data_IF_730856063049
#
_entry.id   IF_730856063049
#
_cell.length_a   1.000
_cell.length_b   1.000
_cell.length_c   1.000
_cell.angle_alpha   90.00
_cell.angle_beta   90.00
_cell.angle_gamma   90.00
#
_symmetry.space_group_name_H-M   'P 1'
#
loop_
_entity.id
_entity.type
_entity.pdbx_description
1 polymer ?
#
# COMPACT_ATOMS: atom_id res chain seq x y z
N UNK A 1 16.24 0.61 16.22
CA UNK A 1 16.32 -0.12 14.42
C UNK A 1 15.41 -1.13 14.89
N UNK A 2 15.89 -1.69 15.79
CA UNK A 2 14.98 -2.89 16.16
C UNK A 2 13.72 -3.37 16.03
N UNK A 3 12.84 -2.46 16.50
CA UNK A 3 11.59 -2.30 17.44
C UNK A 3 10.38 -2.37 16.14
N UNK A 4 10.79 -1.98 14.64
CA UNK A 4 9.97 -1.99 14.11
C UNK A 4 9.32 -3.19 13.06
N UNK A 5 10.95 -4.44 13.12
CA UNK A 5 10.68 -5.58 12.55
C UNK A 5 9.93 -6.83 13.33
N UNK A 6 9.86 -6.34 14.55
CA UNK A 6 9.11 -7.21 15.41
C UNK A 6 7.86 -6.65 15.51
N UNK A 7 7.11 -5.41 15.43
CA UNK A 7 5.73 -5.05 15.30
C UNK A 7 4.72 -5.65 14.17
N UNK A 8 5.81 -5.53 13.35
CA UNK A 8 4.74 -6.25 11.98
C UNK A 8 5.19 -8.07 11.90
N UNK A 9 4.38 -8.56 11.61
CA UNK A 9 3.96 -9.93 11.91
C UNK A 9 4.07 -10.64 10.90
N UNK A 10 3.24 -10.46 9.94
CA UNK A 10 3.01 -10.52 8.65
C UNK A 10 2.61 -9.71 7.36
N UNK A 11 2.50 -10.16 6.48
CA UNK A 11 1.76 -9.43 4.78
C UNK A 11 0.75 -10.41 4.54
N UNK A 12 -0.32 -9.72 4.25
CA UNK A 12 -1.41 -10.52 3.11
C UNK A 12 -1.32 -9.79 2.20
N UNK A 13 -2.12 -10.91 1.25
CA UNK A 13 -2.68 -10.36 -0.29
C UNK A 13 -4.12 -10.22 -0.02
N UNK A 14 -4.71 -10.36 -1.25
CA UNK A 14 -5.99 -10.79 -1.37
C UNK A 14 -6.51 -10.19 -3.28
N UNK A 15 -6.04 -11.16 -3.42
CA UNK A 15 -5.77 -11.07 -5.35
C UNK A 15 -7.43 -10.83 -5.55
N UNK A 16 -7.07 -10.26 -6.45
CA UNK A 16 -8.59 -10.23 -8.05
C UNK A 16 -9.72 -9.43 -7.18
N UNK A 17 -9.37 -8.50 -6.98
CA UNK A 17 -10.48 -7.53 -6.68
C UNK A 17 -10.91 -5.93 -7.68
N UNK A 18 -12.23 -5.63 -7.59
CA UNK A 18 -11.95 -4.22 -8.20
C UNK A 18 -12.26 -3.54 -7.02
N UNK A 19 -11.56 -1.97 -7.25
CA UNK A 19 -11.99 -0.67 -6.45
C UNK A 19 -13.11 -0.10 -7.10
N UNK A 20 -13.82 0.49 -6.39
CA UNK A 20 -15.07 0.96 -7.21
C UNK A 20 -15.07 2.56 -6.13
N UNK A 21 -15.10 3.60 -6.60
CA UNK A 21 -15.42 4.94 -6.39
C UNK A 21 -16.59 5.72 -6.73
N UNK A 22 -17.38 5.71 -5.84
CA UNK A 22 -18.38 7.07 -6.21
C UNK A 22 -18.16 7.95 -5.42
N UNK A 23 -18.21 8.84 -6.61
CA UNK A 23 -17.81 10.25 -6.17
C UNK A 23 -19.07 11.52 -6.86
N UNK A 24 -19.82 12.36 -5.75
CA UNK A 24 -20.58 13.47 -6.32
C UNK A 24 -20.55 14.34 -5.02
N UNK A 25 -20.87 15.61 -4.88
CA UNK A 25 -21.27 16.91 -4.62
C UNK A 25 -21.93 17.09 -3.93
N UNK A 26 -23.43 15.94 -3.85
CA UNK A 26 -24.49 15.60 -3.58
C UNK A 26 -24.32 15.02 -2.48
N UNK A 27 -23.45 14.42 -2.07
CA UNK A 27 -23.22 13.32 -0.82
C UNK A 27 -22.60 13.93 0.61
N UNK A 28 -22.48 15.35 0.45
CA UNK A 28 -21.85 16.32 0.98
C UNK A 28 -23.21 16.27 2.53
N UNK A 29 -22.87 16.09 3.15
CA UNK A 29 -23.90 16.64 4.73
C UNK A 29 -25.28 16.27 4.22
N UNK A 30 -24.90 15.23 4.05
CA UNK A 30 -26.98 14.16 3.28
C UNK A 30 -26.68 12.48 4.10
N UNK A 31 -27.26 12.59 5.22
CA UNK A 31 -27.54 11.50 6.12
C UNK A 31 -27.56 10.41 5.14
N UNK A 32 -27.17 9.32 5.18
CA UNK A 32 -27.65 7.96 4.59
C UNK A 32 -27.58 7.33 3.33
N UNK A 33 -26.46 8.57 2.39
CA UNK A 33 -26.07 8.01 1.39
C UNK A 33 -25.13 7.02 1.51
N UNK A 34 -24.68 6.70 2.48
CA UNK A 34 -23.40 5.24 2.99
C UNK A 34 -24.21 4.04 2.77
N UNK A 35 -25.62 4.60 3.75
CA UNK A 35 -26.45 3.43 3.75
C UNK A 35 -26.86 2.99 3.35
N UNK A 36 -27.77 3.82 2.24
CA UNK A 36 -28.38 3.36 0.60
C UNK A 36 -27.19 2.70 -0.34
N UNK A 37 -26.15 2.88 -0.43
CA UNK A 37 -25.21 2.29 -1.09
C UNK A 37 -24.74 0.60 -0.50
N UNK A 38 -24.89 0.48 1.14
CA UNK A 38 -24.58 -0.73 1.50
C UNK A 38 -25.44 -1.18 1.67
N UNK A 39 -26.81 -0.94 1.71
CA UNK A 39 -27.82 -1.64 1.68
C UNK A 39 -28.22 -2.21 0.14
N UNK A 40 -28.21 -1.26 -0.92
CA UNK A 40 -28.42 -1.84 -2.11
C UNK A 40 -27.58 -3.12 -2.88
N UNK A 41 -26.12 -2.78 -1.92
CA UNK A 41 -25.12 -4.02 -2.56
C UNK A 41 -25.37 -5.55 -1.55
N UNK A 42 -25.78 -5.01 -0.14
CA UNK A 42 -26.56 -6.13 1.21
C UNK A 42 -27.23 -6.96 -0.11
N UNK A 43 -28.26 -6.11 -0.61
CA UNK A 43 -29.43 -6.66 -1.15
C UNK A 43 -29.19 -7.39 -2.41
N UNK A 44 -28.06 -7.16 -2.99
CA UNK A 44 -27.35 -8.04 -4.41
C UNK A 44 -26.69 -8.84 -3.73
N UNK A 45 -26.44 -9.39 -2.69
CA UNK A 45 -25.13 -10.36 -1.59
C UNK A 45 -24.41 -10.07 -2.29
N UNK A 46 -23.46 -8.61 -2.40
CA UNK A 46 -22.04 -8.62 -2.73
C UNK A 46 -20.92 -8.13 -1.08
N UNK A 47 -20.23 -8.83 -0.96
CA UNK A 47 -19.27 -8.76 -0.04
C UNK A 47 -18.48 -7.61 -0.06
N UNK A 48 -18.37 -6.40 0.85
CA UNK A 48 -17.68 -5.51 0.19
C UNK A 48 -15.82 -5.93 1.53
N UNK A 49 -15.01 -6.15 0.65
CA UNK A 49 -14.00 -6.42 1.48
C UNK A 49 -12.78 -5.36 1.94
N UNK A 50 -13.05 -4.07 1.43
CA UNK A 50 -11.99 -2.87 1.77
C UNK A 50 -13.25 -1.66 1.66
N UNK A 51 -12.94 -0.97 2.57
CA UNK A 51 -13.69 0.46 2.56
C UNK A 51 -12.79 1.69 2.85
N UNK A 52 -12.85 2.13 2.47
CA UNK A 52 -12.03 3.78 2.95
C UNK A 52 -13.12 5.17 2.11
N UNK A 53 -13.02 6.20 2.96
CA UNK A 53 -13.83 7.57 2.68
C UNK A 53 -12.62 8.77 2.95
N UNK A 54 -12.79 9.81 2.01
CA UNK A 54 -12.00 10.81 2.34
C UNK A 54 -12.62 11.75 3.22
N UNK A 55 -11.55 12.45 4.10
CA UNK A 55 -12.74 13.77 5.01
C UNK A 55 -13.60 14.76 4.29
N UNK A 56 -13.43 14.34 2.62
CA UNK A 56 -14.01 15.97 2.22
C UNK A 56 -15.90 15.27 2.01
N UNK A 57 -16.32 13.32 2.36
CA UNK A 57 -18.05 13.42 2.02
C UNK A 57 -18.07 13.30 0.61
N UNK A 58 -16.79 13.59 -0.09
CA UNK A 58 -16.79 13.37 -1.77
C UNK A 58 -17.42 12.74 -2.58
N UNK A 59 -16.02 11.09 -1.57
CA UNK A 59 -16.28 10.26 -2.40
C UNK A 59 -16.69 8.93 -1.21
N UNK A 60 -16.34 7.97 -1.64
CA UNK A 60 -16.95 6.84 -0.64
C UNK A 60 -16.25 5.43 -1.72
N UNK A 61 -15.03 5.03 -1.46
CA UNK A 61 -14.10 4.04 -2.28
C UNK A 61 -14.39 2.67 -1.32
N UNK A 62 -14.45 2.01 -1.86
CA UNK A 62 -15.11 0.53 -1.46
C UNK A 62 -14.15 -0.78 -2.14
N UNK A 63 -13.51 -1.79 -1.85
CA UNK A 63 -13.51 -3.25 -2.92
C UNK A 63 -13.98 -4.60 -2.83
N UNK A 64 -14.32 -5.14 -4.09
CA UNK A 64 -15.16 -5.88 -4.06
C UNK A 64 -14.61 -7.12 -4.84
N UNK A 65 -14.56 -8.22 -4.96
CA UNK A 65 -14.46 -9.27 -5.57
C UNK A 65 -14.50 -9.07 -7.45
N UNK A 66 -13.41 -9.27 -8.23
CA UNK A 66 -13.73 -8.66 -9.50
C UNK A 66 -14.94 -8.78 -10.43
N UNK A 67 -15.05 -10.83 -9.86
CA UNK A 67 -16.67 -11.38 -10.54
C UNK A 67 -17.12 -10.75 -10.29
N UNK A 68 -17.55 -9.75 -9.19
CA UNK A 68 -18.61 -8.96 -8.77
C UNK A 68 -19.32 -7.61 -9.82
N UNK A 69 -17.47 -6.56 -10.04
CA UNK A 69 -17.41 -5.59 -10.45
C UNK A 69 -18.80 -4.98 -11.80
N UNK A 70 -19.19 -5.93 -13.08
CA UNK A 70 -20.01 -5.65 -13.04
C UNK A 70 -21.25 -5.61 -12.86
N UNK A 71 -22.10 -6.18 -11.57
CA UNK A 71 -23.13 -6.35 -10.76
C UNK A 71 -23.41 -5.16 -10.34
N UNK A 72 -22.11 -4.95 -9.00
CA UNK A 72 -21.67 -3.37 -8.63
C UNK A 72 -22.31 -2.73 -9.26
N UNK A 73 -21.71 -2.18 -10.65
CA UNK A 73 -22.30 -1.13 -11.36
C UNK A 73 -23.27 -0.82 -11.74
N UNK A 74 -24.27 -1.87 -11.95
CA UNK A 74 -25.65 -1.63 -12.63
C UNK A 74 -25.89 -1.42 -11.27
N UNK A 75 -26.33 -2.09 -9.90
CA UNK A 75 -26.66 -2.07 -8.67
C UNK A 75 -26.75 -0.73 -8.41
N UNK A 76 -25.75 0.17 -8.14
CA UNK A 76 -25.74 1.50 -7.80
C UNK A 76 -26.02 2.47 -9.10
N UNK A 77 -25.66 2.34 -10.26
CA UNK A 77 -26.67 3.31 -11.44
C UNK A 77 -27.84 3.19 -11.40
N UNK A 78 -28.53 1.94 -10.66
CA UNK A 78 -30.04 1.71 -10.30
C UNK A 78 -30.46 2.54 -9.42
N UNK A 79 -29.94 2.47 -7.91
CA UNK A 79 -30.11 3.05 -6.78
C UNK A 79 -30.33 4.39 -6.42
N UNK A 80 -29.17 4.78 -7.34
CA UNK A 80 -28.88 6.03 -7.48
C UNK A 80 -28.59 6.69 -8.92
N UNK A 81 -30.45 6.25 -9.17
CA UNK A 81 -30.54 6.90 -10.89
C UNK A 81 -30.62 8.34 -10.89
N UNK A 82 -31.61 8.76 -9.77
CA UNK A 82 -32.32 10.46 -9.66
C UNK A 82 -30.87 11.54 -9.64
N UNK A 83 -29.85 10.84 -8.54
CA UNK A 83 -28.94 11.68 -8.47
C UNK A 83 -27.95 11.61 -9.35
N UNK A 84 -27.68 10.56 -10.18
CA UNK A 84 -26.86 10.87 -11.38
C UNK A 84 -27.45 11.79 -12.75
N UNK A 85 -28.76 11.78 -12.32
CA UNK A 85 -29.52 12.95 -13.39
C UNK A 85 -29.72 13.99 -12.86
N UNK A 86 -29.78 14.23 -11.99
CA UNK A 86 -29.48 15.75 -11.16
C UNK A 86 -28.29 16.45 -11.37
N UNK A 87 -26.69 15.37 -11.92
CA UNK A 87 -25.84 15.49 -11.29
C UNK A 87 -25.37 15.76 -10.19
N UNK A 88 -25.44 15.19 -9.14
CA UNK A 88 -25.02 14.90 -7.50
C UNK A 88 -24.16 14.27 -7.38
N UNK A 89 -24.45 13.05 -8.02
CA UNK A 89 -23.58 12.06 -8.49
C UNK A 89 -22.94 12.10 -9.34
N UNK A 90 -21.41 12.44 -9.70
CA UNK A 90 -20.76 12.82 -10.74
C UNK A 90 -20.32 11.38 -11.74
N UNK A 91 -19.75 11.00 -10.96
CA UNK A 91 -18.79 9.24 -11.32
C UNK A 91 -19.24 8.41 -10.44
N UNK A 92 -19.07 7.59 -11.29
CA UNK A 92 -18.52 5.60 -10.66
C UNK A 92 -17.64 4.96 -11.85
N UNK A 93 -16.74 5.07 -10.78
CA UNK A 93 -15.28 4.31 -11.65
C UNK A 93 -15.31 2.86 -11.04
N UNK A 94 -15.19 1.90 -11.94
CA UNK A 94 -14.86 0.84 -11.50
C UNK A 94 -13.66 -0.03 -12.27
N UNK A 95 -12.89 -0.02 -11.36
CA UNK A 95 -11.55 0.01 -11.31
C UNK A 95 -11.09 -2.12 -11.23
N UNK A 96 -10.99 -2.44 -12.40
CA UNK A 96 -10.79 -4.33 -12.41
C UNK A 96 -8.58 -4.05 -11.86
N UNK A 97 -8.71 -5.51 -11.79
CA UNK A 97 -7.29 -6.11 -12.03
C UNK A 97 -6.46 -5.25 -10.59
N UNK A 98 -7.29 -5.24 -9.70
CA UNK A 98 -6.35 -4.69 -8.28
C UNK A 98 -5.88 -5.67 -7.46
N UNK A 99 -5.30 -5.82 -6.82
CA UNK A 99 -5.01 -6.42 -5.23
C UNK A 99 -4.75 -5.64 -4.18
N UNK A 100 -5.06 -6.21 -3.19
CA UNK A 100 -4.73 -5.45 -1.66
C UNK A 100 -3.66 -6.13 -0.99
N UNK A 101 -2.82 -5.32 -0.80
CA UNK A 101 -1.51 -5.58 0.64
C UNK A 101 -1.64 -5.49 1.58
N UNK A 102 -1.16 -5.93 2.47
CA UNK A 102 -1.50 -5.08 3.72
C UNK A 102 -0.34 -5.68 4.66
N UNK A 103 0.13 -4.79 5.77
CA UNK A 103 0.93 -5.37 6.79
C UNK A 103 0.11 -5.58 7.99
N UNK A 104 0.52 -6.58 8.91
CA UNK A 104 -0.39 -7.12 10.17
C UNK A 104 0.28 -7.19 11.09
N UNK A 105 0.32 -6.88 12.27
CA UNK A 105 0.77 -7.22 13.78
C UNK A 105 0.39 -6.10 14.72
N UNK A 106 -0.04 -7.38 15.70
CA UNK A 106 -0.27 -6.84 17.35
C UNK A 106 0.64 -5.64 17.61
N UNK A 107 2.02 -5.37 17.17
CA UNK A 107 3.07 -5.14 17.86
C UNK A 107 3.05 -3.37 16.78
N UNK A 108 1.58 -3.30 16.19
CA UNK A 108 2.11 -2.13 14.81
C UNK A 108 1.13 -0.63 16.09
N UNK A 109 0.94 -1.08 16.48
CA UNK A 109 -0.21 -0.08 17.65
C UNK A 109 0.84 0.93 18.20
N UNK A 110 0.94 2.08 18.55
CA UNK A 110 1.63 2.89 18.85
C UNK A 110 2.94 3.09 18.46
N UNK A 111 3.48 2.11 17.43
CA UNK A 111 5.12 1.98 16.73
C UNK A 111 4.88 2.96 15.56
N UNK A 112 6.17 4.56 15.96
CA UNK A 112 6.67 5.12 14.79
C UNK A 112 6.90 4.55 13.61
N UNK A 113 6.99 4.92 12.31
CA UNK A 113 6.92 4.61 10.78
C UNK A 113 6.74 2.95 10.53
N UNK A 114 5.64 2.60 10.56
CA UNK A 114 5.50 1.43 10.07
C UNK A 114 4.95 1.93 8.92
N UNK A 115 4.24 2.98 8.97
CA UNK A 115 3.44 3.17 8.02
C UNK A 115 4.51 4.10 6.73
N UNK A 116 5.51 4.80 7.75
CA UNK A 116 6.57 5.05 6.72
C UNK A 116 7.05 4.33 5.83
N UNK A 117 7.96 2.88 6.38
CA UNK A 117 8.20 1.91 6.05
C UNK A 117 7.22 0.94 4.99
N UNK A 118 6.48 1.20 5.03
CA UNK A 118 5.29 0.39 4.51
C UNK A 118 5.33 1.36 3.32
N UNK A 119 5.20 2.64 2.98
CA UNK A 119 4.73 3.35 1.71
C UNK A 119 6.13 3.23 1.03
N UNK A 120 7.25 3.29 1.59
CA UNK A 120 8.32 3.14 1.12
C UNK A 120 8.84 2.55 0.71
N UNK A 121 8.74 1.12 0.87
CA UNK A 121 8.52 0.13 0.13
C UNK A 121 8.20 -0.28 -0.92
N UNK A 122 7.03 0.61 -0.82
CA UNK A 122 5.98 0.21 -2.28
C UNK A 122 6.47 1.51 -3.16
N UNK A 123 6.80 2.36 -2.71
CA UNK A 123 7.85 3.76 -3.68
C UNK A 123 8.35 2.72 -4.31
N UNK A 124 9.84 2.38 -3.82
CA UNK A 124 11.17 1.91 -4.09
C UNK A 124 10.95 0.40 -4.84
N UNK A 125 9.70 0.21 -4.99
CA UNK A 125 9.07 -1.08 -6.04
C UNK A 125 8.63 -0.27 -7.12
N UNK A 126 8.79 0.98 -7.26
CA UNK A 126 7.81 1.82 -8.39
C UNK A 126 6.49 1.37 -8.40
N UNK A 127 5.61 1.03 -7.25
CA UNK A 127 4.21 1.08 -7.73
C UNK A 127 3.22 2.44 -7.29
N UNK A 128 2.33 2.48 -7.81
CA UNK A 128 1.18 3.08 -7.47
C UNK A 128 0.40 2.30 -6.50
N UNK A 129 -0.17 3.30 -5.31
CA UNK A 129 -1.26 3.36 -4.47
C UNK A 129 -2.24 3.57 -5.32
N UNK A 130 -3.30 2.79 -5.15
CA UNK A 130 -4.60 3.62 -5.68
C UNK A 130 -5.85 4.11 -4.76
N UNK A 131 -5.68 2.78 -3.28
CA UNK A 131 -5.92 3.43 -2.21
C UNK A 131 -5.40 2.71 -0.95
N UNK A 132 -6.12 3.55 -0.09
CA UNK A 132 -5.45 3.40 1.55
C UNK A 132 -6.50 2.63 2.78
N UNK A 133 -6.41 1.92 3.48
CA UNK A 133 -7.32 1.88 4.48
C UNK A 133 -6.22 1.13 5.94
N UNK A 134 -6.54 2.12 6.79
CA UNK A 134 -6.34 1.80 8.46
C UNK A 134 -7.07 1.93 9.37
N UNK A 135 -7.13 1.02 10.01
CA UNK A 135 -8.19 0.86 10.79
C UNK A 135 -7.65 1.57 12.45
N UNK A 136 -8.33 2.04 13.21
CA UNK A 136 -7.76 2.86 14.28
C UNK A 136 -6.92 2.12 15.57
N UNK A 137 -7.40 0.84 15.67
CA UNK A 137 -6.46 -0.36 16.32
C UNK A 137 -5.24 -0.20 15.38
N UNK A 138 -4.71 0.72 15.11
CA UNK A 138 -3.11 -0.07 14.17
C UNK A 138 -2.68 -0.86 13.92
N UNK A 139 -3.39 -2.06 13.82
CA UNK A 139 -3.21 -3.64 13.39
C UNK A 139 -2.85 -3.96 12.46
N UNK A 140 -3.12 -3.32 11.18
CA UNK A 140 -2.97 -3.31 10.24
C UNK A 140 -3.04 -2.23 9.33
N UNK A 141 -2.40 -1.88 7.93
CA UNK A 141 -2.40 -0.84 6.81
C UNK A 141 -2.64 -1.78 5.79
N UNK A 142 -3.55 -0.91 5.01
CA UNK A 142 -3.94 -2.16 4.00
C UNK A 142 -3.38 -1.44 2.51
N UNK A 143 -2.87 -1.50 1.67
CA UNK A 143 -2.98 -0.81 -0.32
C UNK A 143 -3.57 -1.17 -0.91
N UNK A 144 -4.34 -0.76 -1.67
CA UNK A 144 -5.09 -1.52 -3.21
C UNK A 144 -3.66 -0.32 -3.80
N UNK A 145 -3.43 -1.71 -4.93
CA UNK A 145 -2.65 -1.94 -5.53
C UNK A 145 -3.17 -2.02 -7.44
N UNK A 146 -2.25 -2.00 -8.53
CA UNK A 146 -2.44 -2.84 -9.67
C UNK A 146 -2.27 -4.26 -9.70
N UNK A 147 -3.11 -5.37 -10.25
CA UNK A 147 -2.57 -6.87 -10.22
C UNK A 147 -1.12 -6.95 -10.67
N UNK A 148 -1.31 -6.18 -11.77
CA UNK A 148 0.55 -7.03 -12.00
C UNK A 148 2.06 -5.96 -11.20
N UNK A 149 1.75 -5.30 -10.57
CA UNK A 149 2.00 -4.85 -8.94
C UNK A 149 2.81 -5.50 -8.26
N UNK A 150 1.46 -6.06 -8.08
CA UNK A 150 0.94 -6.57 -6.47
C UNK A 150 2.61 -7.09 -6.06
N UNK A 151 2.68 -8.58 -6.93
CA UNK A 151 4.19 -9.22 -6.66
C UNK A 151 5.44 -8.63 -6.23
N UNK A 152 5.88 -7.42 -6.54
CA UNK A 152 7.31 -6.69 -6.54
C UNK A 152 6.81 -5.68 -5.33
N UNK A 153 5.46 -5.44 -5.25
CA UNK A 153 4.83 -4.88 -4.06
C UNK A 153 5.54 -5.36 -2.61
N UNK A 154 5.02 -6.51 -2.48
CA UNK A 154 5.12 -8.01 -1.80
C UNK A 154 6.36 -7.95 -1.89
N UNK A 155 7.02 -8.16 -2.71
CA UNK A 155 8.62 -8.63 -1.94
C UNK A 155 9.29 -7.28 -1.51
N UNK A 156 9.34 -6.03 -1.90
CA UNK A 156 9.38 -5.31 -1.34
C UNK A 156 9.46 -5.13 0.04
N UNK A 157 7.68 -4.97 0.41
CA UNK A 157 8.10 -4.93 1.49
C UNK A 157 8.33 -5.95 2.86
N UNK A 158 8.18 -7.29 2.07
CA UNK A 158 8.94 -8.30 2.81
C UNK A 158 10.66 -8.26 2.71
N UNK A 159 11.35 -7.65 2.12
CA UNK A 159 12.61 -7.52 2.19
C UNK A 159 12.62 -6.06 3.18
N UNK A 160 11.66 -5.15 3.84
CA UNK A 160 11.93 -3.85 4.22
C UNK A 160 11.52 -4.39 5.69
N UNK A 161 10.63 -5.38 5.63
CA UNK A 161 10.35 -5.60 7.24
C UNK A 161 10.68 -6.88 7.95
N UNK A 162 11.50 -7.42 7.17
CA UNK A 162 11.89 -9.35 7.54
C UNK A 162 13.13 -9.74 7.03
N UNK A 163 13.73 -8.54 6.19
CA UNK A 163 14.70 -9.20 5.69
C UNK A 163 15.94 -8.37 6.78
N UNK A 164 16.85 -9.85 7.24
CA UNK A 164 18.01 -9.05 7.85
C UNK A 164 19.52 -8.34 7.44
N UNK A 165 18.87 -7.53 7.17
CA UNK A 165 20.05 -6.93 6.25
C UNK A 165 21.25 -6.37 7.35
N UNK A 166 22.46 -6.69 6.96
CA UNK A 166 23.68 -7.25 7.89
C UNK A 166 24.09 -5.27 7.03
N UNK A 167 23.96 -4.52 8.17
CA UNK A 167 24.91 -3.11 8.21
C UNK A 167 26.18 -3.85 8.12
N UNK A 168 27.07 -3.59 7.52
CA UNK A 168 28.76 -3.91 7.52
C UNK A 168 29.23 -2.72 7.44
N UNK A 169 29.80 -2.16 8.69
CA UNK A 169 30.01 -0.37 8.58
C UNK A 169 31.65 -0.43 8.62
N UNK A 170 32.46 0.08 7.14
CA UNK A 170 33.67 0.07 7.43
C UNK A 170 34.09 1.27 7.08
N UNK A 171 35.09 1.83 8.35
CA UNK A 171 36.23 2.56 8.01
C UNK A 171 37.64 2.11 7.32
N UNK A 172 37.83 3.38 6.59
CA UNK A 172 39.46 3.04 6.06
C UNK A 172 40.41 3.94 6.55
N UNK A 173 41.64 3.42 6.65
CA UNK A 173 42.60 3.75 7.55
C UNK A 173 44.33 3.91 6.79
N UNK A 174 44.65 5.06 6.01
CA UNK A 174 45.74 5.17 4.93
C UNK A 174 44.84 5.24 3.58
N UNK A 175 44.72 6.12 2.89
CA UNK A 175 44.02 6.41 1.62
C UNK A 175 45.41 6.14 0.38
N UNK A 176 45.82 5.74 0.75
CA UNK A 176 46.78 5.21 -0.20
C UNK A 176 46.02 4.76 -1.90
N UNK A 177 47.26 3.97 -2.82
CA UNK A 177 46.58 3.75 -3.88
C UNK A 177 46.05 2.30 -3.82
N UNK A 178 45.91 1.51 -2.81
CA UNK A 178 45.85 -0.11 -2.55
C UNK A 178 43.81 0.53 -2.11
N UNK A 179 44.11 1.22 -1.15
CA UNK A 179 42.74 1.51 0.06
C UNK A 179 41.40 2.19 -1.23
N UNK A 180 42.10 3.43 -2.44
CA UNK A 180 41.64 4.70 -3.28
C UNK A 180 40.83 3.00 -4.53
N UNK A 181 41.66 2.17 -4.68
CA UNK A 181 41.45 1.22 -5.41
C UNK A 181 40.22 0.40 -4.98
N UNK A 182 40.69 0.01 -3.55
CA UNK A 182 39.32 -1.21 -2.90
C UNK A 182 38.15 -0.28 -2.72
N UNK A 183 37.90 1.15 -2.41
CA UNK A 183 37.17 2.11 -2.40
C UNK A 183 36.03 2.16 -3.77
N UNK A 184 37.16 2.21 -4.91
CA UNK A 184 36.36 2.03 -6.32
C UNK A 184 35.88 0.90 -6.43
N UNK A 185 36.13 -0.26 -6.25
CA UNK A 185 35.22 -1.50 -6.47
C UNK A 185 34.38 -1.91 -5.65
N UNK A 186 34.64 -1.26 -4.28
CA UNK A 186 33.46 -1.37 -3.29
C UNK A 186 31.87 -0.52 -4.33
N UNK A 187 32.56 0.90 -4.10
CA UNK A 187 31.69 2.14 -5.08
C UNK A 187 30.33 0.97 -6.72
N UNK A 188 31.34 0.23 -7.18
CA UNK A 188 30.89 -0.87 -8.10
C UNK A 188 30.22 -1.79 -7.83
N UNK A 189 30.52 -2.34 -6.67
CA UNK A 189 29.99 -3.63 -6.27
C UNK A 189 28.55 -3.52 -5.37
N UNK A 190 28.82 -2.61 -4.33
CA UNK A 190 28.06 -2.62 -3.42
C UNK A 190 26.55 -2.71 -3.70
N UNK A 191 25.99 -2.48 -4.98
CA UNK A 191 24.46 -2.31 -5.43
C UNK A 191 24.43 -3.96 -5.66
N UNK A 192 25.02 -4.68 -6.16
CA UNK A 192 25.52 -6.14 -6.23
C UNK A 192 25.53 -6.96 -4.88
N UNK A 193 25.94 -6.50 -4.18
CA UNK A 193 26.28 -7.02 -2.78
C UNK A 193 24.60 -6.90 -2.00
N UNK A 194 24.41 -5.66 -1.98
CA UNK A 194 23.36 -5.78 -1.72
C UNK A 194 22.29 -6.16 -1.88
N UNK A 195 21.75 -6.50 -3.20
CA UNK A 195 20.69 -7.15 -4.11
C UNK A 195 20.86 -8.83 -3.64
N UNK A 196 22.19 -9.25 -3.77
CA UNK A 196 22.48 -10.73 -3.53
C UNK A 196 22.90 -11.54 -2.07
N UNK A 197 22.88 -10.97 -1.55
CA UNK A 197 23.35 -10.89 0.39
C UNK A 197 23.05 -10.30 1.25
N UNK A 198 22.07 -9.28 0.76
CA UNK A 198 21.03 -8.90 2.30
C UNK A 198 22.30 -7.81 2.98
N UNK A 199 23.77 -7.56 2.87
CA UNK A 199 24.44 -6.79 3.05
C UNK A 199 24.49 -4.93 2.50
N UNK A 200 24.22 -4.14 3.70
CA UNK A 200 24.39 -2.97 3.07
C UNK A 200 25.85 -2.21 3.62
N UNK A 201 26.56 -2.23 2.56
CA UNK A 201 27.66 -1.51 3.04
C UNK A 201 27.66 -0.09 2.96
N UNK A 202 28.41 0.66 4.69
CA UNK A 202 28.46 2.09 4.49
C UNK A 202 30.13 2.18 5.44
N UNK A 203 30.38 3.20 4.47
CA UNK A 203 31.69 3.77 4.25
C UNK A 203 31.63 4.89 5.14
N UNK A 204 31.93 4.74 6.66
CA UNK A 204 31.46 6.10 7.61
C UNK A 204 33.26 7.25 7.86
N UNK A 205 33.86 6.90 7.67
CA UNK A 205 35.27 7.41 7.42
C UNK A 205 36.66 6.93 6.89
N UNK A 206 36.80 8.11 6.23
CA UNK A 206 38.38 7.44 5.83
C UNK A 206 39.55 8.66 6.76
N UNK A 207 40.62 7.86 6.93
CA UNK A 207 41.41 8.61 7.50
C UNK A 207 42.72 8.29 6.60
N UNK A 208 43.49 9.32 6.63
CA UNK A 208 45.28 9.42 6.01
C UNK A 208 46.08 9.26 7.28
#
# INVERSE_FOLDING_TARGET
>A
ANNKKQAVKGITSIDDVALVNLEGTGMIGIPGTANRLYSCLQAAEISIILITQASSEHSICFAVKNESANLVEQVIRKEFTEEFSSGDLQDLQVQNNCNIIAVVGSGMSGTKGIALGFFKAIFDAGVNVKAIAQGSSEQNISAVVNQNDAKKAVESIHSAFFSDSIDLIIGILGFGNVAREFFNQLQKQSKAIETDSDIIIKVVAVAN
#
